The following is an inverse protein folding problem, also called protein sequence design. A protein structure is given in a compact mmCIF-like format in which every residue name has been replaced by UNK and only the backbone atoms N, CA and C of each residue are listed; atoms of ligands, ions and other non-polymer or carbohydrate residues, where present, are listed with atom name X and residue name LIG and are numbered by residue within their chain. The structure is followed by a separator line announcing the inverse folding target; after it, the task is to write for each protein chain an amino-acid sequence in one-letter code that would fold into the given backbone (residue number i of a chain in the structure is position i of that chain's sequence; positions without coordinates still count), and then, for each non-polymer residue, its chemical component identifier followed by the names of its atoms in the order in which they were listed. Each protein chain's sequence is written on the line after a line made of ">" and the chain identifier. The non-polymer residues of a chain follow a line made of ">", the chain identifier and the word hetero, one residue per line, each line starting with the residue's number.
data_IF_821660912924
#
_entry.id   IF_821660912924
#
_cell.length_a   1.000
_cell.length_b   1.000
_cell.length_c   1.000
_cell.angle_alpha   90.00
_cell.angle_beta   90.00
_cell.angle_gamma   90.00
#
_symmetry.space_group_name_H-M   'P 1'
#
loop_
_entity.id
_entity.type
_entity.pdbx_description
1 polymer ?
#
# COMPACT_ATOMS: atom_id res chain seq x y z
N UNK A 1 -46.94 -14.82 -17.49
CA UNK A 1 -46.10 -13.87 -18.44
C UNK A 1 -45.17 -13.10 -17.25
N UNK A 2 -44.05 -13.37 -16.55
CA UNK A 2 -42.69 -12.37 -17.90
C UNK A 2 -42.94 -11.15 -16.98
N UNK A 3 -41.87 -10.91 -15.92
CA UNK A 3 -40.40 -10.21 -16.02
C UNK A 3 -40.41 -8.93 -15.58
N UNK A 4 -39.81 -7.94 -15.28
CA UNK A 4 -39.09 -7.18 -14.95
C UNK A 4 -38.17 -7.14 -13.31
N UNK A 5 -37.17 -8.20 -14.05
CA UNK A 5 -36.09 -7.77 -13.15
C UNK A 5 -35.09 -7.13 -13.85
N UNK A 6 -34.65 -6.15 -14.25
CA UNK A 6 -33.45 -5.37 -14.93
C UNK A 6 -34.08 -4.01 -14.39
N UNK A 7 -33.47 -3.30 -13.54
CA UNK A 7 -31.80 -2.62 -13.43
C UNK A 7 -31.49 -2.00 -12.15
N UNK A 8 -30.55 -3.09 -11.80
CA UNK A 8 -30.08 -2.75 -10.38
C UNK A 8 -29.04 -2.13 -11.92
N UNK A 9 -28.47 -1.05 -11.68
CA UNK A 9 -27.77 -0.25 -12.43
C UNK A 9 -25.93 -0.43 -11.79
N UNK A 10 -24.90 -0.69 -12.70
CA UNK A 10 -23.88 -0.88 -12.34
C UNK A 10 -23.36 -0.10 -11.18
N UNK A 11 -23.75 0.73 -10.88
CA UNK A 11 -23.06 2.19 -10.32
C UNK A 11 -23.10 1.92 -8.72
N UNK A 12 -23.93 0.95 -7.97
CA UNK A 12 -23.66 0.75 -6.87
C UNK A 12 -22.75 -0.68 -5.95
N UNK A 13 -21.60 -0.69 -6.88
CA UNK A 13 -20.24 -1.72 -6.62
C UNK A 13 -19.35 -0.14 -6.04
N UNK A 14 -19.50 0.44 -5.30
CA UNK A 14 -18.39 0.89 -4.27
C UNK A 14 -17.87 -0.42 -3.78
N UNK A 15 -16.70 -0.86 -4.40
CA UNK A 15 -15.79 -1.88 -3.63
C UNK A 15 -14.72 -1.38 -2.53
N UNK A 16 -15.70 -1.64 -1.23
CA UNK A 16 -14.97 -0.93 0.06
C UNK A 16 -13.57 -1.34 0.04
N UNK A 17 -12.50 0.00 -0.22
CA UNK A 17 -11.07 -0.22 -0.09
C UNK A 17 -11.12 -1.10 1.12
N UNK A 18 -10.61 -2.50 1.35
CA UNK A 18 -10.01 -3.19 2.21
C UNK A 18 -8.38 -2.67 2.79
N UNK A 19 -8.62 -2.44 4.17
CA UNK A 19 -7.08 -2.13 4.93
C UNK A 19 -6.79 -3.15 6.15
N UNK A 20 -5.87 -3.62 5.63
CA UNK A 20 -5.12 -4.48 6.44
C UNK A 20 -3.75 -3.81 7.26
N UNK A 21 -3.45 -4.14 8.49
CA UNK A 21 -2.49 -3.51 9.41
C UNK A 21 -1.89 -4.77 10.10
N UNK A 22 -0.05 -4.37 10.02
CA UNK A 22 0.38 -5.23 10.68
C UNK A 22 1.59 -4.08 11.42
N UNK A 23 2.29 -4.74 12.29
CA UNK A 23 3.27 -4.68 13.22
C UNK A 23 4.54 -5.19 12.86
N UNK A 24 5.38 -4.68 12.31
CA UNK A 24 6.69 -5.32 11.75
C UNK A 24 7.45 -5.74 12.80
N UNK A 25 8.03 -6.87 13.01
CA UNK A 25 8.22 -7.40 14.05
C UNK A 25 9.69 -7.68 13.91
N UNK A 26 10.21 -7.98 12.81
CA UNK A 26 11.74 -7.92 12.08
C UNK A 26 11.41 -7.71 10.13
N UNK A 27 12.97 -7.39 10.26
CA UNK A 27 13.22 -6.97 8.77
C UNK A 27 14.49 -8.07 8.13
N UNK A 28 14.74 -8.57 9.03
CA UNK A 28 15.56 -9.99 8.86
C UNK A 28 15.87 -11.09 9.90
N UNK A 29 14.62 -12.33 9.60
CA UNK A 29 13.91 -12.20 8.54
C UNK A 29 12.38 -11.37 8.89
N UNK A 30 12.14 -11.31 7.67
CA UNK A 30 10.97 -10.86 7.94
C UNK A 30 9.49 -11.25 8.38
N UNK A 31 9.01 -10.42 9.55
CA UNK A 31 8.09 -10.89 10.12
C UNK A 31 7.14 -9.65 10.97
N UNK A 32 6.13 -10.20 10.34
CA UNK A 32 4.92 -9.26 10.51
C UNK A 32 3.83 -9.54 11.44
N UNK A 33 2.74 -9.05 12.47
CA UNK A 33 2.20 -9.94 13.30
C UNK A 33 0.84 -8.95 12.85
N UNK A 34 -0.47 -9.45 12.51
CA UNK A 34 -1.59 -9.08 12.16
C UNK A 34 -2.18 -8.01 13.61
N UNK A 35 -3.37 -8.04 12.97
CA UNK A 35 -4.07 -7.66 14.39
C UNK A 35 -4.87 -8.64 15.24
N UNK A 36 -5.11 -9.88 14.58
CA UNK A 36 -5.36 -11.26 15.62
C UNK A 36 -4.39 -11.30 16.60
N UNK A 37 -2.81 -11.24 16.27
CA UNK A 37 -1.84 -11.72 16.83
C UNK A 37 -1.11 -12.70 15.71
N UNK A 38 -1.71 -12.91 14.75
CA UNK A 38 -0.92 -13.62 13.85
C UNK A 38 -0.03 -13.46 13.02
N UNK A 39 1.10 -14.31 13.24
CA UNK A 39 2.75 -13.56 12.61
C UNK A 39 2.55 -14.26 10.13
N UNK A 40 1.26 -13.50 10.17
CA UNK A 40 1.19 -14.13 8.27
C UNK A 40 0.33 -13.07 8.00
N UNK A 41 0.45 -12.44 6.67
CA UNK A 41 0.08 -11.91 5.44
C UNK A 41 -0.84 -12.84 5.51
N UNK A 42 -2.45 -12.12 5.16
CA UNK A 42 -3.51 -13.35 5.25
C UNK A 42 -4.61 -12.31 4.29
N UNK A 43 -5.40 -12.83 4.03
CA UNK A 43 -6.60 -12.62 3.04
C UNK A 43 -5.49 -12.14 1.52
N UNK A 44 -6.74 -10.86 0.93
CA UNK A 44 -6.32 -10.15 -0.44
C UNK A 44 -4.72 -9.22 -0.63
N UNK A 45 -4.09 -9.31 0.71
CA UNK A 45 -2.59 -8.88 1.39
C UNK A 45 -1.58 -10.09 0.55
N UNK A 46 -2.02 -11.15 0.54
CA UNK A 46 -1.50 -12.75 0.09
C UNK A 46 -1.79 -12.78 -1.58
N UNK A 47 -2.85 -11.90 -2.31
CA UNK A 47 -2.74 -12.02 -3.38
C UNK A 47 -2.35 -11.42 -4.23
N UNK A 48 -2.08 -11.45 -5.66
CA UNK A 48 -1.73 -10.73 -6.66
C UNK A 48 -2.69 -9.92 -6.98
N UNK A 49 -3.31 -8.61 -6.56
CA UNK A 49 -3.71 -7.70 -6.57
C UNK A 49 -3.34 -6.32 -6.46
N UNK A 50 -4.04 -4.81 -6.88
CA UNK A 50 -3.35 -3.76 -6.43
C UNK A 50 -3.81 -3.24 -5.25
N UNK A 51 -2.40 -3.02 -4.55
CA UNK A 51 -2.26 -2.58 -3.28
C UNK A 51 -1.06 -0.87 -3.10
N UNK A 52 -1.65 -0.43 -2.37
CA UNK A 52 -0.38 0.56 -1.57
C UNK A 52 -0.42 0.26 -0.27
N UNK A 53 0.82 0.61 0.33
CA UNK A 53 1.10 0.18 1.64
C UNK A 53 2.14 1.48 1.78
N UNK A 54 1.88 1.50 3.16
CA UNK A 54 2.29 2.69 3.84
C UNK A 54 2.92 2.14 5.53
N UNK A 55 4.37 2.23 5.60
CA UNK A 55 5.20 2.20 6.71
C UNK A 55 5.27 3.14 7.71
N UNK A 56 4.93 3.30 9.04
CA UNK A 56 5.26 4.11 9.77
C UNK A 56 5.83 4.21 11.00
N UNK A 57 6.43 5.23 11.71
CA UNK A 57 7.07 4.93 12.63
C UNK A 57 6.19 5.73 13.43
N UNK A 58 5.78 5.68 14.78
CA UNK A 58 4.92 6.41 15.83
C UNK A 58 4.19 6.92 15.12
N UNK A 59 3.65 6.93 14.38
CA UNK A 59 2.07 7.72 13.35
C UNK A 59 3.23 8.35 11.86
N UNK A 60 4.15 8.47 12.29
CA UNK A 60 4.83 9.14 11.41
C UNK A 60 4.98 8.33 10.11
N UNK A 61 4.50 8.79 8.92
CA UNK A 61 4.71 7.99 7.60
C UNK A 61 5.76 7.84 7.19
N UNK A 62 6.75 7.38 6.92
CA UNK A 62 8.04 7.21 6.86
C UNK A 62 8.55 7.02 5.34
N UNK A 63 7.25 5.62 4.32
CA UNK A 63 7.42 4.95 3.14
C UNK A 63 6.13 4.57 3.13
N UNK A 64 6.18 5.32 1.23
CA UNK A 64 4.51 4.95 0.68
C UNK A 64 5.18 3.94 -0.42
N UNK A 65 4.31 2.69 -0.66
CA UNK A 65 5.10 2.03 -1.95
C UNK A 65 3.47 1.51 -2.63
N UNK A 66 4.12 1.23 -3.66
CA UNK A 66 2.56 0.35 -4.26
C UNK A 66 3.51 -1.17 -4.66
N UNK A 67 2.49 -1.99 -4.95
CA UNK A 67 2.44 -3.75 -5.50
C UNK A 67 1.28 -4.43 -5.88
N UNK A 68 1.84 -4.91 -6.89
CA UNK A 68 0.69 -5.90 -7.19
C UNK A 68 0.87 -7.64 -7.20
N UNK A 69 2.18 -7.80 -6.26
CA UNK A 69 2.28 -8.73 -5.95
C UNK A 69 2.01 -9.29 -4.40
N UNK A 70 2.04 -10.55 -3.87
CA UNK A 70 1.62 -10.94 -2.49
C UNK A 70 2.58 -10.16 -1.69
N UNK A 71 2.49 -9.44 -0.39
CA UNK A 71 2.91 -8.44 -0.16
C UNK A 71 4.28 -9.06 0.52
N UNK A 72 4.09 -10.08 1.26
CA UNK A 72 5.60 -10.82 1.80
C UNK A 72 6.29 -10.92 0.55
N UNK A 73 6.14 -11.28 -0.72
CA UNK A 73 7.37 -11.68 -1.70
C UNK A 73 7.81 -10.03 -2.24
N UNK A 74 7.38 -8.95 -2.57
CA UNK A 74 7.49 -7.68 -2.69
C UNK A 74 8.27 -7.35 -1.23
N UNK A 75 8.27 -7.36 -0.21
CA UNK A 75 8.58 -7.15 0.91
C UNK A 75 10.33 -7.73 0.91
N UNK A 76 10.42 -9.21 1.22
CA UNK A 76 11.17 -9.91 0.86
C UNK A 76 12.18 -9.39 0.25
N UNK A 77 11.36 -9.43 -0.92
CA UNK A 77 13.17 -9.35 -2.51
C UNK A 77 13.54 -7.72 -2.02
N UNK A 78 12.73 -6.95 -1.38
CA UNK A 78 13.29 -5.54 -1.39
C UNK A 78 13.82 -5.91 0.00
N UNK A 79 13.98 -6.64 1.03
CA UNK A 79 14.49 -6.12 2.55
C UNK A 79 15.86 -7.01 2.39
N UNK A 80 15.91 -8.04 1.14
CA UNK A 80 17.20 -8.86 1.04
C UNK A 80 18.23 -8.31 0.19
N UNK A 81 17.52 -7.04 -0.55
CA UNK A 81 18.94 -6.74 -1.34
C UNK A 81 19.94 -6.34 -1.08
N UNK A 82 21.36 -6.29 -1.68
CA UNK A 82 22.73 -6.20 -1.25
C UNK A 82 23.07 -5.27 -2.09
N UNK A 83 22.19 -4.19 -2.75
CA UNK A 83 23.15 -3.35 -3.66
C UNK A 83 23.39 -4.02 -5.40
N UNK A 84 22.93 -5.25 -5.13
CA UNK A 84 23.15 -6.11 -6.75
C UNK A 84 22.24 -4.75 -7.77
N UNK A 85 23.04 -4.68 -8.79
CA UNK A 85 22.93 -3.70 -9.88
C UNK A 85 22.36 -2.62 -8.94
N UNK A 86 22.97 -1.95 -8.25
CA UNK A 86 22.65 -0.99 -7.76
C UNK A 86 21.48 -0.42 -6.51
N UNK A 87 20.94 -1.58 -6.52
CA UNK A 87 19.41 -1.52 -6.11
C UNK A 87 19.64 -2.08 -4.55
N UNK A 88 19.40 -0.93 -3.47
CA UNK A 88 19.84 -1.59 -2.37
C UNK A 88 18.43 -1.85 -1.64
N UNK A 89 17.29 -1.61 -1.75
CA UNK A 89 16.36 -1.97 -1.37
C UNK A 89 15.90 -0.84 -0.20
N UNK A 90 15.14 -1.16 0.20
CA UNK A 90 14.11 -0.38 1.28
C UNK A 90 15.31 0.55 1.86
N UNK A 91 15.25 1.80 2.35
CA UNK A 91 16.06 2.54 3.12
C UNK A 91 15.37 2.23 4.62
N UNK A 92 14.38 1.99 4.96
CA UNK A 92 13.95 1.52 6.32
C UNK A 92 13.89 0.90 7.04
N UNK A 93 14.81 -0.47 5.92
CA UNK A 93 15.00 -1.54 6.60
C UNK A 93 15.70 -1.73 7.88
N UNK A 94 16.36 -0.51 7.67
CA UNK A 94 18.14 -0.32 8.33
C UNK A 94 17.58 0.68 9.76
N UNK A 95 15.48 0.66 10.22
CA UNK A 95 15.24 1.54 11.19
C UNK A 95 15.47 0.62 12.19
N UNK A 96 15.45 1.07 13.77
CA UNK A 96 15.29 0.34 15.05
C UNK A 96 14.40 0.73 15.81
N UNK A 97 13.32 1.70 14.75
CA UNK A 97 12.39 2.16 15.27
C UNK A 97 10.75 1.02 15.14
N UNK A 98 10.31 0.93 16.25
CA UNK A 98 8.94 0.47 16.15
C UNK A 98 7.92 0.53 14.95
N UNK A 99 7.89 -0.12 13.48
CA UNK A 99 7.46 0.00 12.52
C UNK A 99 5.92 -0.34 12.15
N UNK A 100 5.16 0.08 11.68
CA UNK A 100 3.95 -0.43 11.44
C UNK A 100 3.43 -0.22 9.78
N UNK A 101 2.96 -1.29 9.18
CA UNK A 101 2.51 -1.35 7.57
C UNK A 101 0.94 -1.09 7.84
N UNK A 102 0.19 -0.51 7.22
CA UNK A 102 -0.84 -0.99 6.58
C UNK A 102 -0.94 -0.81 5.15
N UNK A 103 -1.60 -1.25 4.54
CA UNK A 103 -2.29 -1.71 3.55
C UNK A 103 -3.53 -1.81 2.99
N UNK A 104 -3.80 -1.09 2.04
CA UNK A 104 -5.23 -0.75 1.19
C UNK A 104 -5.06 -1.65 -0.23
N UNK A 105 -5.95 -2.64 -0.09
CA UNK A 105 -6.61 -3.04 -1.65
C UNK A 105 -7.55 -2.24 -2.74
N UNK A 106 -6.93 -1.62 -3.51
CA UNK A 106 -7.47 -0.81 -4.35
C UNK A 106 -9.46 -1.52 -5.30
N UNK A 107 -8.96 -2.58 -5.82
CA UNK A 107 -9.56 -2.75 -6.53
C UNK A 107 -10.09 -4.56 -6.44
N UNK A 108 -9.21 -4.80 -5.63
CA UNK A 108 -9.26 -6.74 -5.18
C UNK A 108 -9.85 -7.48 -6.25
N UNK A 109 -9.09 -6.72 -7.65
CA UNK A 109 -8.93 -7.40 -9.15
C UNK A 109 -7.68 -7.74 -8.98
N UNK A 110 -7.50 -9.38 -9.57
CA UNK A 110 -6.25 -9.87 -9.67
C UNK A 110 -5.36 -9.20 -10.83
N UNK A 111 -5.02 -8.96 -10.50
CA UNK A 111 -3.82 -7.97 -11.66
C UNK A 111 -2.93 -9.01 -12.41
N UNK A 112 -2.93 -9.54 -13.84
CA UNK A 112 -2.39 -9.91 -14.68
C UNK A 112 -0.53 -10.15 -14.42
N UNK A 113 0.10 -11.20 -14.35
CA UNK A 113 1.54 -10.94 -14.26
C UNK A 113 1.92 -10.40 -15.36
N UNK A 114 2.76 -9.11 -15.09
CA UNK A 114 3.57 -8.95 -16.11
C UNK A 114 3.03 -7.22 -16.07
N UNK A 115 2.05 -7.11 -16.17
CA UNK A 115 1.35 -5.85 -16.30
C UNK A 115 1.56 -4.79 -15.42
N UNK A 116 1.92 -3.63 -15.42
CA UNK A 116 1.71 -2.68 -14.37
C UNK A 116 0.41 -2.24 -13.93
N UNK A 117 0.40 -1.86 -12.49
CA UNK A 117 -0.60 -1.54 -11.82
C UNK A 117 -0.23 0.02 -11.99
N UNK A 118 -1.09 1.04 -12.64
CA UNK A 118 -0.85 2.29 -12.58
C UNK A 118 -1.38 3.19 -11.99
N UNK A 119 -3.06 2.71 -11.81
CA UNK A 119 -3.98 3.08 -10.46
C UNK A 119 -2.98 2.86 -8.93
N UNK A 120 -2.40 1.81 -8.74
CA UNK A 120 -1.71 1.67 -7.35
C UNK A 120 -0.42 2.85 -7.09
N UNK A 121 0.47 2.90 -8.53
CA UNK A 121 1.27 3.95 -8.75
C UNK A 121 1.06 5.18 -8.83
N UNK A 122 -0.16 5.46 -9.10
CA UNK A 122 -0.89 6.98 -9.05
C UNK A 122 -0.90 7.31 -7.91
N UNK A 123 -1.73 6.46 -7.00
CA UNK A 123 -2.42 6.40 -5.55
C UNK A 123 -1.07 6.38 -4.91
N UNK A 124 -0.09 6.10 -5.08
CA UNK A 124 0.92 5.82 -4.27
C UNK A 124 1.59 7.63 -4.14
N UNK A 125 1.78 7.74 -5.48
CA UNK A 125 2.24 9.17 -5.97
C UNK A 125 1.29 10.24 -5.16
N UNK A 126 0.18 10.33 -5.29
CA UNK A 126 -0.94 11.49 -4.82
C UNK A 126 -0.71 11.05 -3.24
N UNK A 127 -0.48 10.29 -2.63
CA UNK A 127 -0.34 10.14 -1.00
C UNK A 127 0.83 10.59 -0.61
N UNK A 128 2.26 10.46 -1.48
CA UNK A 128 3.59 11.24 -0.87
C UNK A 128 3.28 12.62 -1.47
N UNK A 129 2.79 13.05 -2.41
CA UNK A 129 2.17 14.44 -2.47
C UNK A 129 1.60 15.14 -1.17
N UNK A 130 0.66 14.00 -0.88
CA UNK A 130 -0.04 14.83 0.38
C UNK A 130 0.39 15.15 1.41
N UNK A 131 1.78 14.43 1.44
CA UNK A 131 2.80 13.94 2.88
C UNK A 131 3.39 15.88 2.75
N UNK A 132 3.99 15.70 1.42
CA UNK A 132 4.75 16.96 1.30
C UNK A 132 4.17 18.21 1.01
N UNK A 133 2.71 18.20 0.71
CA UNK A 133 2.17 19.29 1.08
C UNK A 133 1.73 19.35 2.10
N UNK A 134 1.40 18.90 2.89
CA UNK A 134 0.72 18.68 4.53
C UNK A 134 1.90 18.59 5.35
N UNK A 135 2.77 17.70 5.51
CA UNK A 135 3.72 17.60 6.37
C UNK A 135 5.19 18.31 5.96
N UNK A 136 4.75 18.92 4.91
CA UNK A 136 5.95 20.07 5.14
C UNK A 136 7.44 19.39 4.43
N UNK A 137 7.53 18.24 4.15
CA UNK A 137 9.11 17.43 3.82
C UNK A 137 8.42 15.98 3.16
N UNK A 138 8.95 15.26 2.31
CA UNK A 138 9.44 13.97 1.53
C UNK A 138 8.93 12.94 2.64
N UNK A 139 8.74 11.46 2.78
CA UNK A 139 8.35 10.30 3.73
C UNK A 139 10.04 10.19 3.92
N UNK A 140 10.95 10.50 5.13
CA UNK A 140 12.23 9.89 5.44
C UNK A 140 13.05 8.89 4.45
N UNK A 141 12.27 7.75 4.57
CA UNK A 141 12.74 6.67 3.45
C UNK A 141 12.28 6.62 1.76
N UNK A 142 11.52 7.86 1.57
CA UNK A 142 11.17 7.47 -0.13
C UNK A 142 12.41 8.03 -0.88
N UNK A 143 12.68 6.78 -2.00
CA UNK A 143 13.45 6.52 -3.07
C UNK A 143 13.10 6.69 -4.28
N UNK A 144 11.93 6.26 -4.49
CA UNK A 144 11.25 5.97 -5.70
C UNK A 144 9.88 5.74 -5.88
N UNK A 145 9.37 7.23 -7.15
CA UNK A 145 8.10 7.25 -7.19
C UNK A 145 7.66 7.55 -8.54
N UNK A 146 6.70 6.52 -9.18
CA UNK A 146 6.62 6.47 -10.53
C UNK A 146 5.10 7.42 -10.45
N UNK A 147 5.46 8.57 -11.38
CA UNK A 147 4.07 9.36 -11.66
C UNK A 147 3.10 8.86 -12.97
N UNK A 148 1.89 9.20 -13.17
CA UNK A 148 0.99 9.54 -14.16
C UNK A 148 -0.12 10.34 -13.74
N UNK A 149 -0.46 10.80 -14.79
CA UNK A 149 -1.75 11.54 -14.68
C UNK A 149 -3.13 11.27 -13.63
N UNK A 150 -3.44 12.02 -12.74
CA UNK A 150 -4.66 11.43 -11.73
C UNK A 150 -5.82 11.91 -12.15
N UNK A 151 -6.74 10.75 -11.66
CA UNK A 151 -7.83 11.11 -11.50
C UNK A 151 -8.46 11.57 -10.82
N UNK A 152 -9.62 12.25 -10.42
CA UNK A 152 -10.46 12.55 -8.86
C UNK A 152 -10.24 11.03 -7.84
N UNK A 153 -10.50 9.87 -8.53
CA UNK A 153 -10.50 8.75 -7.59
C UNK A 153 -8.95 8.46 -6.84
N UNK A 154 -8.53 8.64 -7.74
CA UNK A 154 -6.81 8.27 -7.15
C UNK A 154 -6.96 9.59 -5.72
N UNK A 155 -6.97 10.76 -5.86
CA UNK A 155 -7.27 11.34 -5.16
C UNK A 155 -7.60 11.66 -4.08
N UNK A 156 -9.19 11.32 -4.14
CA UNK A 156 -9.81 10.72 -3.29
C UNK A 156 -9.24 9.48 -2.36
N UNK A 157 -8.74 8.37 -2.93
CA UNK A 157 -8.11 7.15 -2.42
C UNK A 157 -7.20 7.73 -1.42
N UNK A 158 -6.02 8.69 -1.64
CA UNK A 158 -4.81 8.82 -1.86
C UNK A 158 -5.41 10.12 -0.29
N UNK A 159 -6.04 10.82 -0.08
CA UNK A 159 -7.00 11.57 0.69
C UNK A 159 -7.18 10.98 1.93
N UNK A 160 -8.31 9.91 1.71
CA UNK A 160 -8.63 8.62 2.56
C UNK A 160 -7.63 8.11 3.07
N UNK A 161 -6.65 7.36 2.51
CA UNK A 161 -5.07 6.50 2.98
C UNK A 161 -4.45 7.71 4.22
N UNK A 162 -4.19 8.62 3.56
CA UNK A 162 -3.36 10.00 4.82
C UNK A 162 -4.33 10.07 5.34
N UNK A 163 -5.61 10.84 5.46
CA UNK A 163 -6.57 10.96 6.92
C UNK A 163 -6.21 9.74 7.86
N UNK A 164 -6.35 8.77 7.10
CA UNK A 164 -6.36 7.26 8.44
C UNK A 164 -5.38 6.82 8.81
N UNK A 165 -4.16 7.32 8.36
CA UNK A 165 -2.54 7.55 8.89
C UNK A 165 -2.46 8.66 10.25
N UNK A 166 -3.00 9.79 9.52
CA UNK A 166 -2.66 10.94 10.43
C UNK A 166 -3.92 10.67 11.77
N UNK A 167 -4.96 10.47 11.87
CA UNK A 167 -5.54 9.73 13.25
C UNK A 167 -5.14 8.69 14.01
N UNK A 168 -3.99 8.18 13.94
CA UNK A 168 -3.08 7.08 14.75
C UNK A 168 -1.85 8.04 15.21
N UNK A 169 -1.80 9.12 14.60
CA UNK A 169 -0.56 9.84 15.35
C UNK A 169 -0.62 10.90 16.20
#
# INVERSE_FOLDING_TARGET
>A
MRENSRWLSNADRQSTMMRFSYQIISTEPLRVRDIAGEEKFTGMVAQHCSKVYVVSDRGRIVYVGSSKQPLRNRLYGALRSKGQSGYFGYAWKKSTAALTLDVWVLDGVRVEKGKRCVTAETVEAEVVFLIRERDGNWPKHQTEIHFHPSEPRHREIAATIYEEIRKRA
#
